data_IF_347813921602
#
_entry.id   IF_347813921602
#
_cell.length_a   1.000
_cell.length_b   1.000
_cell.length_c   1.000
_cell.angle_alpha   90.00
_cell.angle_beta   90.00
_cell.angle_gamma   90.00
#
_symmetry.space_group_name_H-M   'P 1'
#
loop_
_entity.id
_entity.type
_entity.pdbx_description
1 polymer ?
#
# COMPACT_ATOMS: atom_id res chain seq x y z
N UNK A 1 -21.66 -2.91 -6.84
CA UNK A 1 -21.11 -2.14 -5.43
C UNK A 1 -21.04 -1.15 -6.16
N UNK A 2 -21.19 0.06 -5.53
CA UNK A 2 -20.91 1.58 -5.95
C UNK A 2 -19.45 1.84 -5.52
N UNK A 3 -17.96 2.50 -6.28
CA UNK A 3 -16.98 2.48 -5.86
C UNK A 3 -17.27 3.49 -4.30
N UNK A 4 -16.56 3.19 -3.04
CA UNK A 4 -16.51 3.77 -1.63
C UNK A 4 -16.26 5.60 -1.83
N UNK A 5 -15.44 5.91 -3.05
CA UNK A 5 -15.14 7.31 -3.07
C UNK A 5 -16.42 8.10 -3.12
N UNK A 6 -17.30 7.52 -3.84
CA UNK A 6 -18.68 7.99 -4.49
C UNK A 6 -19.92 8.04 -3.29
N UNK A 7 -19.62 7.33 -1.95
CA UNK A 7 -20.87 7.37 -1.17
C UNK A 7 -20.63 7.81 0.08
N UNK A 8 -19.36 7.75 0.45
CA UNK A 8 -18.87 8.82 1.87
C UNK A 8 -17.45 9.40 1.62
N UNK A 9 -17.23 10.20 2.39
CA UNK A 9 -15.65 10.49 2.88
C UNK A 9 -15.08 9.53 3.64
N UNK A 10 -13.28 9.43 3.24
CA UNK A 10 -12.56 7.89 3.77
C UNK A 10 -13.09 7.97 5.34
N UNK A 11 -12.71 8.94 6.05
CA UNK A 11 -12.98 8.37 7.54
C UNK A 11 -14.92 8.48 8.27
N UNK A 12 -15.45 8.43 6.78
CA UNK A 12 -17.21 8.33 7.57
C UNK A 12 -16.95 6.65 7.14
N UNK A 13 -17.15 6.72 5.51
CA UNK A 13 -17.34 5.30 5.21
C UNK A 13 -16.32 3.99 5.62
N UNK A 14 -14.98 4.24 5.99
CA UNK A 14 -14.38 3.08 6.98
C UNK A 14 -14.73 3.34 8.41
N UNK A 15 -15.67 4.13 9.29
CA UNK A 15 -16.25 3.57 10.51
C UNK A 15 -15.77 2.15 11.29
N UNK A 16 -15.98 2.01 12.56
CA UNK A 16 -15.79 0.84 13.39
C UNK A 16 -15.90 -0.17 12.48
N UNK A 17 -17.50 -0.55 12.07
CA UNK A 17 -17.89 -1.75 11.17
C UNK A 17 -16.96 -2.45 9.92
N UNK A 18 -17.22 -1.10 9.08
CA UNK A 18 -16.98 -1.13 7.68
C UNK A 18 -15.60 -1.35 7.94
N UNK A 19 -14.44 -0.85 8.97
CA UNK A 19 -12.84 -0.39 8.72
C UNK A 19 -12.68 -2.47 9.54
N UNK A 20 -13.34 -2.85 10.21
CA UNK A 20 -13.09 -4.32 11.03
C UNK A 20 -13.61 -5.34 9.56
N UNK A 21 -14.39 -5.28 9.02
CA UNK A 21 -15.35 -5.93 8.11
C UNK A 21 -14.53 -6.15 6.71
N UNK A 22 -13.96 -4.45 6.23
CA UNK A 22 -12.68 -4.85 5.12
C UNK A 22 -11.26 -5.35 5.78
N UNK A 23 -11.11 -4.96 6.33
CA UNK A 23 -9.66 -5.81 7.19
C UNK A 23 -9.69 -7.26 7.65
N UNK A 24 -11.20 -7.80 7.71
CA UNK A 24 -10.98 -9.34 8.11
C UNK A 24 -11.53 -10.34 6.94
N UNK A 25 -11.75 -9.30 5.68
CA UNK A 25 -11.86 -10.13 4.46
C UNK A 25 -10.74 -10.30 4.00
N UNK A 26 -10.59 -11.64 3.92
CA UNK A 26 -9.42 -12.49 2.97
C UNK A 26 -8.96 -11.90 1.59
N UNK A 27 -9.97 -11.87 1.21
CA UNK A 27 -9.96 -11.20 -0.34
C UNK A 27 -9.53 -9.60 -0.23
N UNK A 28 -9.65 -9.31 0.68
CA UNK A 28 -9.15 -7.63 0.41
C UNK A 28 -7.62 -7.90 0.86
N UNK A 29 -7.36 -8.24 2.09
CA UNK A 29 -6.18 -9.18 2.52
C UNK A 29 -5.47 -9.29 1.16
N UNK A 30 -5.78 -10.14 0.88
CA UNK A 30 -4.71 -10.88 -0.73
C UNK A 30 -4.87 -9.99 -1.45
N UNK A 31 -5.74 -8.68 -1.85
CA UNK A 31 -5.76 -8.17 -2.96
C UNK A 31 -4.16 -6.77 -2.45
N UNK A 32 -4.80 -6.24 -1.33
CA UNK A 32 -3.97 -5.58 -0.83
C UNK A 32 -2.51 -6.09 -1.02
N UNK A 33 -2.25 -7.36 -0.43
CA UNK A 33 -1.26 -7.85 -0.57
C UNK A 33 -0.51 -7.89 -1.21
N UNK A 34 -1.25 -8.30 -2.64
CA UNK A 34 -0.15 -8.71 -3.92
C UNK A 34 0.08 -6.79 -4.73
N UNK A 35 -0.64 -6.16 -4.24
CA UNK A 35 -0.46 -4.76 -4.64
C UNK A 35 0.79 -3.56 -3.83
N UNK A 36 0.97 -4.01 -2.74
CA UNK A 36 1.89 -4.02 -2.08
C UNK A 36 3.14 -4.66 -2.52
N UNK A 37 2.90 -5.81 -2.54
CA UNK A 37 4.51 -6.11 -2.72
C UNK A 37 4.83 -5.67 -4.34
N UNK A 38 4.08 -5.40 -5.20
CA UNK A 38 4.22 -4.75 -6.39
C UNK A 38 5.09 -3.55 -6.77
N UNK A 39 4.15 -2.49 -5.61
CA UNK A 39 4.61 -1.25 -5.53
C UNK A 39 6.07 -1.41 -4.79
N UNK A 40 6.81 -2.62 -3.67
CA UNK A 40 7.55 -2.62 -3.59
C UNK A 40 8.94 -2.87 -4.33
N UNK A 41 8.01 -3.74 -5.36
CA UNK A 41 8.87 -4.14 -6.85
C UNK A 41 8.95 -2.83 -7.36
N UNK A 42 8.33 -2.26 -7.43
CA UNK A 42 8.24 -0.67 -8.58
C UNK A 42 9.13 0.27 -7.78
N UNK A 43 9.21 0.29 -6.53
CA UNK A 43 10.30 1.32 -5.77
C UNK A 43 11.64 0.34 -5.73
N UNK A 44 11.65 -0.59 -5.71
CA UNK A 44 13.02 -0.62 -6.30
C UNK A 44 14.17 -0.09 -5.11
N UNK A 45 13.95 -0.53 -3.81
CA UNK A 45 15.00 -0.11 -2.68
C UNK A 45 15.91 -1.07 -3.08
N UNK A 46 17.13 -0.74 -2.92
CA UNK A 46 18.27 -1.79 -2.65
C UNK A 46 18.28 -2.76 -1.57
N UNK A 47 18.65 -3.84 -1.81
CA UNK A 47 18.61 -4.93 -0.98
C UNK A 47 19.34 -4.88 0.53
N UNK A 48 20.48 -4.40 0.29
CA UNK A 48 21.20 -4.03 1.98
C UNK A 48 21.50 -2.96 2.86
N UNK A 49 20.45 -2.20 1.98
CA UNK A 49 19.90 -0.83 2.91
C UNK A 49 18.69 -0.71 3.71
N UNK A 50 19.21 -0.57 4.71
CA UNK A 50 17.60 0.18 5.86
C UNK A 50 17.72 1.16 5.20
N UNK A 51 16.09 1.17 5.13
CA UNK A 51 15.70 2.59 4.57
C UNK A 51 14.13 2.62 5.25
N UNK A 52 13.86 4.16 5.30
CA UNK A 52 12.84 4.16 5.97
C UNK A 52 11.67 5.29 5.08
N UNK A 53 10.60 4.22 5.06
CA UNK A 53 9.53 4.26 4.13
C UNK A 53 8.25 5.37 5.05
N UNK A 54 7.39 5.95 4.04
CA UNK A 54 6.16 6.61 4.53
C UNK A 54 5.41 5.54 3.40
N UNK A 55 4.12 5.31 4.64
CA UNK A 55 3.07 4.50 3.66
C UNK A 55 1.61 5.79 3.64
N UNK A 56 1.60 5.99 2.48
CA UNK A 56 0.57 6.91 2.48
C UNK A 56 -1.11 6.36 2.46
N UNK A 57 -1.94 6.55 3.64
CA UNK A 57 -3.19 6.14 3.76
C UNK A 57 -2.83 4.57 4.39
N UNK A 58 -2.61 4.63 5.23
CA UNK A 58 -2.13 3.02 5.81
C UNK A 58 -2.84 1.94 6.20
N UNK A 59 -4.06 2.96 6.06
CA UNK A 59 -5.36 2.53 6.90
C UNK A 59 -5.79 1.13 8.13
N UNK A 60 -5.44 -0.05 7.92
CA UNK A 60 -5.64 -0.74 9.34
C UNK A 60 -4.59 -2.01 8.80
N UNK A 61 -3.45 -0.93 8.15
CA UNK A 61 -1.89 -1.65 8.75
C UNK A 61 -1.44 -2.85 7.48
N UNK A 62 -2.47 -2.88 6.87
CA UNK A 62 -2.37 -4.34 5.65
C UNK A 62 -0.46 -4.05 4.83
N UNK A 63 -0.80 -2.88 4.57
CA UNK A 63 0.13 -2.51 3.38
C UNK A 63 1.84 -2.91 4.49
N UNK A 64 1.85 -1.78 5.51
CA UNK A 64 2.38 -2.00 6.84
C UNK A 64 3.05 -3.11 7.75
N UNK A 65 2.47 -4.05 7.66
CA UNK A 65 2.45 -5.28 8.09
C UNK A 65 3.54 -6.56 7.11
N UNK A 66 3.53 -5.73 5.62
CA UNK A 66 4.35 -6.23 4.53
C UNK A 66 5.99 -5.40 4.37
N UNK A 67 5.78 -4.00 4.93
CA UNK A 67 6.73 -3.61 5.02
C UNK A 67 7.80 -4.03 6.18
N UNK A 68 6.54 -4.93 7.75
CA UNK A 68 7.73 -4.94 8.40
C UNK A 68 8.64 -6.61 8.20
N UNK A 69 7.49 -7.19 7.14
CA UNK A 69 8.24 -8.23 7.19
C UNK A 69 9.56 -8.29 6.44
N UNK A 70 9.19 -7.66 5.27
CA UNK A 70 10.37 -6.78 4.44
C UNK A 70 11.52 -6.22 5.19
N UNK A 71 11.47 -5.85 6.55
CA UNK A 71 12.41 -5.03 6.75
C UNK A 71 12.68 -4.05 6.97
N UNK A 72 11.61 -3.36 6.60
CA UNK A 72 11.49 -1.73 6.25
C UNK A 72 11.08 -0.99 7.68
N UNK A 73 11.66 0.49 8.30
CA UNK A 73 11.23 1.35 8.87
C UNK A 73 9.98 1.72 8.61
N UNK A 74 9.11 2.22 8.88
CA UNK A 74 8.06 2.96 8.88
C UNK A 74 7.03 3.77 9.22
N UNK A 75 6.79 5.14 8.56
CA UNK A 75 5.54 5.34 9.18
C UNK A 75 4.30 5.42 8.26
N UNK A 76 3.55 5.50 9.08
CA UNK A 76 2.02 5.30 8.24
C UNK A 76 0.97 6.38 8.33
N UNK A 77 0.26 7.61 7.70
CA UNK A 77 -0.41 8.28 7.69
C UNK A 77 -1.85 7.70 6.98
N UNK A 78 -3.17 7.90 8.11
CA UNK A 78 -4.07 7.88 7.64
C UNK A 78 -5.64 8.64 8.33
N UNK A 79 -6.43 9.26 7.63
CA UNK A 79 -7.63 9.81 8.22
C UNK A 79 -8.35 9.60 8.45
N UNK A 80 -8.67 7.78 8.64
CA UNK A 80 -9.60 6.87 9.38
C UNK A 80 -9.24 6.74 10.48
N UNK A 81 -10.12 7.52 11.58
CA UNK A 81 -9.61 6.99 12.80
C UNK A 81 -9.78 5.20 13.50
N UNK A 82 -10.78 4.83 12.74
CA UNK A 82 -10.96 2.95 13.15
C UNK A 82 -10.73 2.39 12.47
N UNK A 83 -9.95 2.72 11.09
CA UNK A 83 -8.97 1.81 10.43
C UNK A 83 -7.53 2.70 11.04
N UNK A 84 -6.92 3.18 11.88
CA UNK A 84 -5.93 3.54 12.61
C UNK A 84 -5.81 2.21 13.88
N UNK A 85 -6.94 2.10 14.65
CA UNK A 85 -7.54 1.77 15.45
C UNK A 85 -7.14 0.19 15.47
N UNK A 86 -7.76 -0.28 14.01
CA UNK A 86 -7.63 -1.60 13.88
C UNK A 86 -6.27 -2.04 13.36
N UNK A 87 -5.24 -1.07 13.13
CA UNK A 87 -3.64 -1.15 12.86
C UNK A 87 -3.39 -1.00 14.24
N UNK A 88 -3.60 -0.08 15.07
CA UNK A 88 -3.01 -0.63 16.50
C UNK A 88 -3.23 -2.18 17.26
N UNK A 89 -4.59 -2.28 16.64
CA UNK A 89 -5.21 -4.26 17.39
C UNK A 89 -3.84 -5.06 16.95
N UNK A 90 -3.90 -4.84 15.48
CA UNK A 90 -2.89 -5.83 14.82
C UNK A 90 -1.59 -5.57 15.04
N UNK A 91 -1.12 -4.53 15.89
CA UNK A 91 0.30 -4.39 16.56
C UNK A 91 1.03 -4.36 15.58
N UNK A 92 1.27 -3.35 14.66
CA UNK A 92 2.25 -2.90 13.49
C UNK A 92 3.38 -2.32 13.94
N UNK A 93 4.36 -2.41 13.43
CA UNK A 93 5.61 -2.13 14.05
C UNK A 93 6.02 -0.53 13.77
N UNK A 94 5.25 0.32 12.89
CA UNK A 94 5.38 1.09 12.37
C UNK A 94 4.74 2.66 13.16
N UNK A 95 4.81 3.76 12.99
CA UNK A 95 4.52 5.25 13.74
C UNK A 95 2.77 4.89 13.03
N UNK A 96 1.74 5.15 13.72
CA UNK A 96 0.50 5.55 12.99
C UNK A 96 -0.01 6.91 13.29
N UNK A 97 -0.22 7.60 12.19
CA UNK A 97 -0.33 9.26 12.09
C UNK A 97 -1.95 9.33 12.02
N UNK A 98 -2.75 9.98 12.18
CA UNK A 98 -4.20 10.80 11.80
C UNK A 98 -3.81 11.75 11.21
N UNK A 99 -4.53 11.91 9.99
CA UNK A 99 -3.60 13.00 9.03
C UNK A 99 -4.50 12.73 7.68
N UNK A 100 -5.07 14.00 7.58
CA UNK A 100 -5.47 14.36 5.96
C UNK A 100 -4.38 14.55 5.14
N UNK A 101 -4.21 13.76 4.11
CA UNK A 101 -3.25 14.13 3.10
C UNK A 101 -3.37 15.00 2.13
N UNK A 102 -4.69 15.30 2.16
CA UNK A 102 -4.99 16.63 1.02
C UNK A 102 -4.60 17.83 1.90
N UNK A 103 -4.23 17.96 3.33
CA UNK A 103 -3.24 19.59 3.81
C UNK A 103 -2.14 19.30 3.54
N UNK A 104 -1.41 18.17 3.26
CA UNK A 104 -0.01 18.14 3.54
C UNK A 104 0.70 17.22 4.38
N UNK A 105 1.57 17.50 4.18
CA UNK A 105 2.39 16.23 4.94
C UNK A 105 3.45 17.32 6.02
N UNK A 106 3.19 16.37 7.05
CA UNK A 106 4.26 17.22 8.19
C UNK A 106 5.25 17.44 8.51
N UNK A 107 6.00 16.67 7.77
CA UNK A 107 7.68 16.22 8.33
C UNK A 107 8.58 16.99 7.45
N UNK A 108 9.52 16.57 7.73
CA UNK A 108 10.63 17.39 8.20
C UNK A 108 11.34 17.04 6.70
N UNK A 109 12.37 18.22 6.25
CA UNK A 109 12.69 17.78 4.34
C UNK A 109 13.79 16.59 4.04
N UNK A 110 13.63 15.83 2.93
CA UNK A 110 14.20 14.12 3.60
C UNK A 110 14.22 13.80 4.21
N UNK A 111 13.67 13.40 4.97
CA UNK A 111 13.07 12.50 5.87
C UNK A 111 12.72 10.72 5.43
N UNK A 112 12.27 10.71 4.06
CA UNK A 112 11.83 9.30 3.69
C UNK A 112 12.73 8.55 2.45
N UNK A 113 13.49 7.19 2.41
CA UNK A 113 13.74 7.28 1.77
C UNK A 113 12.77 6.79 0.60
N UNK A 114 11.55 6.76 0.70
CA UNK A 114 10.66 6.47 -0.23
C UNK A 114 9.61 6.61 0.41
N UNK A 115 8.12 6.59 -0.74
CA UNK A 115 7.03 6.35 -0.07
C UNK A 115 6.11 5.24 -1.07
N UNK A 116 5.12 4.69 -0.19
CA UNK A 116 3.82 3.71 -0.93
C UNK A 116 3.01 4.21 -0.17
N UNK A 117 1.82 3.97 -1.76
CA UNK A 117 0.66 4.38 -1.30
C UNK A 117 -0.56 3.05 -1.92
N UNK A 118 -1.21 2.64 -1.25
CA UNK A 118 -2.26 1.35 -1.93
C UNK A 118 -3.56 1.87 -1.44
N UNK A 119 -4.30 1.84 -2.84
CA UNK A 119 -5.58 2.73 -2.99
C UNK A 119 -6.28 3.31 -2.40
N UNK A 120 -5.56 4.94 -2.45
CA UNK A 120 -5.57 5.87 -2.38
C UNK A 120 -5.84 7.45 -2.63
N UNK A 121 -5.24 7.07 -4.19
CA UNK A 121 -4.99 9.07 -4.38
C UNK A 121 -6.10 9.44 -5.08
N UNK A 122 -7.31 7.97 -5.51
CA UNK A 122 -8.31 8.75 -5.67
C UNK A 122 -9.50 8.81 -4.78
N UNK A 123 -9.42 9.26 -3.75
CA UNK A 123 -9.89 9.92 -2.85
C UNK A 123 -9.93 11.13 -2.70
N UNK A 124 -8.40 11.86 -3.45
CA UNK A 124 -8.20 13.08 -3.23
C UNK A 124 -8.94 13.88 -4.57
N UNK A 125 -9.80 13.14 -5.34
CA UNK A 125 -10.45 13.44 -6.65
C UNK A 125 -12.10 14.03 -6.16
N UNK A 126 -12.13 13.85 -4.76
CA UNK A 126 -13.47 14.07 -4.80
C UNK A 126 -13.39 15.57 -3.68
N UNK A 127 -14.29 16.66 -4.42
CA UNK A 127 -14.26 17.44 -3.40
C UNK A 127 -15.73 17.47 -2.55
N UNK A 128 -15.21 17.53 -0.94
CA UNK A 128 -15.92 17.46 0.29
C UNK A 128 -17.09 18.66 0.33
N UNK A 129 -16.50 20.19 -0.25
CA UNK A 129 -17.24 21.03 0.03
C UNK A 129 -16.77 22.16 -1.15
N UNK A 130 -17.80 23.17 -1.19
CA UNK A 130 -17.30 24.24 -2.29
C UNK A 130 -16.37 25.00 -1.91
N UNK A 131 -15.43 24.67 -0.86
CA UNK A 131 -14.42 25.81 -0.34
C UNK A 131 -13.34 25.63 -1.59
N UNK A 132 -12.48 26.43 -2.19
CA UNK A 132 -11.71 26.54 -3.37
C UNK A 132 -10.68 25.14 -2.38
N UNK A 133 -10.34 25.16 -1.30
CA UNK A 133 -9.27 24.31 -0.64
C UNK A 133 -9.70 22.74 -0.84
N UNK A 134 -10.91 22.64 -0.83
CA UNK A 134 -11.36 21.63 -0.90
C UNK A 134 -11.39 20.79 -2.38
N UNK A 135 -11.38 21.64 -3.48
CA UNK A 135 -11.16 21.43 -4.39
C UNK A 135 -10.13 20.18 -5.11
N UNK A 136 -10.13 19.36 -5.85
CA UNK A 136 -9.00 18.02 -6.35
C UNK A 136 -7.97 19.13 -6.97
N UNK A 137 -7.49 19.65 -7.55
CA UNK A 137 -6.54 20.04 -7.72
C UNK A 137 -5.59 20.74 -7.02
N UNK A 138 -6.13 21.26 -5.74
CA UNK A 138 -5.71 22.33 -4.50
C UNK A 138 -4.88 21.31 -3.82
N UNK A 139 -5.74 19.96 -3.38
CA UNK A 139 -5.27 19.27 -2.45
C UNK A 139 -3.77 18.72 -2.81
N UNK A 140 -4.16 17.85 -4.13
CA UNK A 140 -3.47 17.15 -5.09
C UNK A 140 -1.85 17.73 -5.40
N UNK A 141 -1.92 19.21 -4.90
CA UNK A 141 -0.90 20.08 -5.64
C UNK A 141 -0.45 20.11 -3.77
N UNK A 142 -1.05 20.46 -2.92
CA UNK A 142 -0.43 20.54 -1.78
C UNK A 142 0.02 19.10 -1.04
N UNK A 143 -0.46 17.81 -1.31
CA UNK A 143 0.05 16.59 -1.42
C UNK A 143 1.16 16.71 -1.76
N UNK A 144 1.21 16.51 -3.26
CA UNK A 144 2.44 16.49 -4.04
C UNK A 144 3.82 17.39 -3.44
N UNK A 145 3.50 18.66 -3.15
CA UNK A 145 4.45 19.69 -3.02
C UNK A 145 5.10 19.05 -1.26
N UNK A 146 4.61 18.95 -0.55
CA UNK A 146 4.94 18.58 0.81
C UNK A 146 5.08 16.82 0.40
N UNK A 147 4.93 16.13 -0.25
CA UNK A 147 5.75 14.80 -0.31
C UNK A 147 6.83 15.45 -0.81
N UNK A 148 6.89 15.90 -1.75
CA UNK A 148 8.36 15.73 -2.74
C UNK A 148 9.35 16.54 -2.01
N UNK A 149 8.82 17.72 -0.56
CA UNK A 149 10.39 17.97 0.07
C UNK A 149 10.04 16.68 1.26
N UNK A 150 9.14 16.14 1.71
CA UNK A 150 9.70 14.96 2.96
C UNK A 150 10.44 13.93 2.00
N UNK A 151 10.26 13.48 1.07
CA UNK A 151 11.20 12.37 0.52
C UNK A 151 12.98 13.24 0.17
N UNK A 152 13.88 12.16 0.46
CA UNK A 152 15.01 12.58 0.36
C UNK A 152 15.29 12.70 -1.65
N UNK A 153 16.49 12.73 -1.74
CA UNK A 153 16.91 13.34 -3.30
C UNK A 153 18.13 12.23 -3.38
N UNK A 154 18.43 11.11 -3.94
CA UNK A 154 17.45 10.57 -5.03
C UNK A 154 16.57 9.50 -3.75
N UNK A 155 15.34 9.59 -4.50
CA UNK A 155 14.28 8.63 -3.90
C UNK A 155 13.16 8.12 -4.82
N UNK A 156 12.37 7.43 -4.40
CA UNK A 156 11.17 7.37 -5.41
C UNK A 156 9.65 7.11 -4.28
N UNK A 157 8.71 7.17 -5.31
CA UNK A 157 7.71 7.22 -4.32
C UNK A 157 6.13 6.37 -5.56
N UNK A 158 5.87 5.24 -5.27
CA UNK A 158 4.69 4.36 -5.68
C UNK A 158 3.34 4.39 -5.68
N UNK A 159 2.46 4.84 -6.37
CA UNK A 159 1.04 4.87 -5.74
C UNK A 159 0.48 4.00 -6.54
N UNK A 160 -0.62 3.20 -6.14
CA UNK A 160 -1.23 2.64 -6.51
C UNK A 160 -2.59 2.97 -6.63
N UNK A 161 -3.84 3.34 -7.69
CA UNK A 161 -4.63 3.90 -7.41
C UNK A 161 -5.92 3.60 -8.54
N UNK A 162 -7.13 3.55 -8.26
CA UNK A 162 -8.23 3.43 -9.13
C UNK A 162 -8.94 4.58 -9.74
N UNK A 163 -8.61 4.76 -11.13
CA UNK A 163 -8.93 6.26 -12.16
C UNK A 163 -10.28 5.66 -12.19
N UNK A 164 -10.93 6.54 -12.45
CA UNK A 164 -12.31 6.71 -13.64
C UNK A 164 -11.97 7.48 -14.66
N UNK A 165 -11.43 7.80 -14.90
CA UNK A 165 -11.24 8.51 -16.26
C UNK A 165 -9.47 9.05 -16.69
N UNK A 166 -9.21 8.99 -17.95
CA UNK A 166 -7.88 9.52 -18.92
C UNK A 166 -7.32 11.03 -17.90
N UNK A 167 -8.55 11.91 -17.71
CA UNK A 167 -8.45 12.77 -17.34
C UNK A 167 -7.95 13.00 -15.84
N UNK A 168 -8.09 11.78 -14.71
CA UNK A 168 -8.05 11.66 -13.56
C UNK A 168 -6.45 11.45 -13.85
N UNK A 169 -5.87 10.86 -14.68
CA UNK A 169 -4.19 10.27 -14.69
C UNK A 169 -3.62 11.60 -14.85
N UNK A 170 -4.16 11.90 -16.05
CA UNK A 170 -3.27 13.49 -16.67
C UNK A 170 -3.47 14.42 -15.14
N UNK A 171 -4.58 14.82 -14.41
CA UNK A 171 -4.53 15.85 -13.45
C UNK A 171 -3.60 15.34 -12.61
N UNK A 172 -3.38 13.62 -12.06
CA UNK A 172 -2.58 13.79 -10.94
C UNK A 172 -0.99 13.79 -11.68
N UNK A 173 -0.59 12.77 -12.36
CA UNK A 173 0.49 12.83 -13.02
C UNK A 173 0.98 14.99 -13.31
N UNK A 174 0.06 15.53 -13.84
CA UNK A 174 0.54 17.01 -14.13
C UNK A 174 1.00 17.33 -12.57
N UNK A 175 0.00 17.75 -11.91
CA UNK A 175 0.33 17.76 -10.32
C UNK A 175 1.22 17.48 -9.67
N UNK A 176 1.90 16.08 -9.61
CA UNK A 176 2.75 15.51 -9.39
C UNK A 176 4.59 16.36 -10.22
N UNK A 177 4.26 16.29 -11.50
CA UNK A 177 5.11 16.76 -12.26
C UNK A 177 5.43 18.40 -12.18
N UNK A 178 4.40 19.27 -11.64
CA UNK A 178 4.23 20.82 -10.97
C UNK A 178 5.47 20.94 -10.06
N UNK A 179 5.15 19.66 -9.14
CA UNK A 179 5.45 19.50 -7.80
C UNK A 179 7.25 19.36 -7.51
N UNK A 180 7.63 18.70 -9.00
CA UNK A 180 9.30 18.77 -8.84
C UNK A 180 9.11 17.51 -9.35
N UNK A 181 7.93 16.28 -9.17
CA UNK A 181 8.48 14.85 -9.45
C UNK A 181 9.17 14.63 -10.70
N UNK A 182 10.30 13.11 -11.71
CA UNK A 182 9.96 12.53 -12.56
C UNK A 182 8.84 11.44 -12.96
N UNK A 183 9.37 10.67 -13.64
CA UNK A 183 8.23 9.53 -13.86
C UNK A 183 7.18 9.30 -14.48
N UNK A 184 6.49 8.66 -14.08
CA UNK A 184 5.03 8.18 -15.12
C UNK A 184 4.29 7.28 -14.26
N UNK A 185 3.16 6.53 -15.23
CA UNK A 185 2.28 6.04 -15.13
C UNK A 185 2.58 4.62 -15.75
N UNK A 186 2.90 3.26 -14.81
CA UNK A 186 2.95 1.98 -14.94
C UNK A 186 1.49 0.97 -14.77
N UNK A 187 1.26 0.52 -16.02
CA UNK A 187 0.01 -0.13 -16.04
C UNK A 187 -0.26 -1.73 -15.71
N UNK A 188 -0.33 -2.47 -15.42
CA UNK A 188 -0.16 -3.86 -14.96
C UNK A 188 -1.56 -4.48 -16.13
N UNK A 189 -1.02 -5.70 -16.57
CA UNK A 189 -2.52 -6.27 -17.25
C UNK A 189 -3.23 -5.45 -18.11
N UNK A 190 -3.37 -4.01 -18.84
CA UNK A 190 -3.66 -2.97 -19.41
C UNK A 190 -4.78 -4.02 -20.45
N UNK A 191 -4.96 -4.98 -20.83
CA UNK A 191 -6.09 -5.52 -22.12
C UNK A 191 -6.84 -6.10 -21.12
N UNK A 192 -7.12 -6.18 -19.64
CA UNK A 192 -8.20 -6.44 -18.67
C UNK A 192 -8.98 -5.94 -17.73
N UNK A 193 -9.86 -5.68 -18.36
CA UNK A 193 -10.85 -4.24 -17.57
C UNK A 193 -11.08 -5.33 -15.98
N UNK A 194 -10.72 -6.03 -15.87
CA UNK A 194 -10.69 -6.92 -14.67
C UNK A 194 -9.20 -6.89 -13.60
N UNK A 195 -8.20 -7.27 -14.32
CA UNK A 195 -7.40 -7.04 -13.75
C UNK A 195 -6.15 -6.19 -14.03
N UNK A 196 -6.67 -5.08 -14.60
CA UNK A 196 -5.84 -3.80 -14.46
C UNK A 196 -5.79 -3.01 -13.50
N UNK A 197 -4.04 -2.96 -13.47
CA UNK A 197 -3.76 -2.20 -12.01
C UNK A 197 -2.98 -0.91 -12.55
N UNK A 198 -3.47 0.09 -11.95
CA UNK A 198 -2.74 1.27 -12.15
C UNK A 198 -1.81 1.61 -11.24
N UNK A 199 -0.50 2.22 -11.24
CA UNK A 199 0.58 2.52 -10.52
C UNK A 199 1.09 4.04 -11.43
N UNK A 200 1.01 4.64 -10.34
CA UNK A 200 2.00 6.02 -10.31
C UNK A 200 3.42 5.99 -9.77
N UNK A 201 4.76 5.76 -10.51
CA UNK A 201 5.84 5.79 -10.42
C UNK A 201 6.68 6.86 -10.29
N UNK A 202 6.92 7.93 -9.22
CA UNK A 202 7.67 9.17 -9.11
C UNK A 202 8.83 8.91 -8.69
N UNK A 203 9.64 9.58 -9.65
CA UNK A 203 11.15 10.07 -8.74
C UNK A 203 11.16 11.72 -8.48
N UNK A 204 12.12 11.36 -6.89
CA UNK A 204 12.99 12.96 -6.63
C UNK A 204 14.19 12.70 -6.79
N UNK A 205 14.44 13.94 -8.10
CA UNK A 205 16.13 14.21 -8.29
C UNK A 205 16.82 13.27 -9.62
N UNK A 206 17.58 13.50 -10.31
CA UNK A 206 18.22 12.48 -10.87
C UNK A 206 18.75 13.55 -12.44
N UNK A 207 19.53 14.03 -11.58
CA UNK A 207 20.21 15.00 -13.09
C UNK A 207 20.89 14.50 -13.59
N UNK A 208 20.29 14.11 -15.28
CA UNK A 208 20.93 13.50 -16.27
C UNK A 208 21.12 12.21 -16.97
N UNK A 209 20.50 11.70 -16.06
CA UNK A 209 20.23 10.13 -16.39
C UNK A 209 18.93 9.76 -16.78
N UNK A 210 18.20 9.31 -17.63
CA UNK A 210 16.68 9.46 -17.57
C UNK A 210 16.12 8.21 -17.09
N UNK A 211 15.74 7.97 -15.97
CA UNK A 211 15.27 6.95 -15.22
C UNK A 211 14.23 6.48 -15.77
N UNK A 212 14.29 5.72 -16.50
CA UNK A 212 12.95 4.84 -17.32
C UNK A 212 11.33 4.87 -16.47
N UNK A 213 10.39 4.93 -16.48
CA UNK A 213 9.24 4.71 -15.97
C UNK A 213 9.12 3.13 -16.25
N UNK A 214 9.59 2.11 -15.13
CA UNK A 214 9.22 0.45 -15.53
C UNK A 214 8.38 0.25 -16.45
N UNK A 215 8.18 -0.98 -16.97
CA UNK A 215 7.45 -1.44 -17.75
C UNK A 215 6.00 -2.07 -16.85
N UNK A 216 5.03 -1.68 -17.23
CA UNK A 216 4.16 -3.25 -16.76
C UNK A 216 3.95 -4.25 -17.06
N UNK A 217 3.15 -5.06 -16.31
CA UNK A 217 3.00 -6.94 -16.58
C UNK A 217 2.31 -6.68 -17.82
N UNK A 218 2.08 -7.81 -18.39
CA UNK A 218 1.13 -8.47 -19.85
C UNK A 218 0.98 -9.54 -19.54
N UNK A 219 -0.64 -9.94 -20.48
CA UNK A 219 -1.30 -11.64 -20.18
C UNK A 219 -0.15 -11.85 -21.30
N UNK A 220 0.54 -12.91 -21.18
CA UNK A 220 1.28 -14.14 -22.14
C UNK A 220 -0.47 -15.31 -21.85
N UNK A 221 -1.51 -15.01 -22.38
CA UNK A 221 -2.37 -16.15 -22.42
C UNK A 221 -2.28 -17.56 -21.25
N UNK A 222 -4.04 -17.40 -20.82
CA UNK A 222 -4.50 -18.31 -20.91
C UNK A 222 -5.96 -18.08 -20.58
N UNK A 223 -7.06 -18.42 -21.73
CA UNK A 223 -8.21 -18.20 -21.13
C UNK A 223 -8.97 -19.12 -20.19
N UNK A 224 -10.10 -18.56 -20.09
CA UNK A 224 -11.51 -19.15 -18.91
C UNK A 224 -11.60 -19.42 -17.31
N UNK A 225 -12.62 -18.59 -17.10
CA UNK A 225 -13.44 -18.37 -16.21
C UNK A 225 -13.03 -18.66 -14.35
N UNK A 226 -11.75 -18.29 -15.06
CA UNK A 226 -11.30 -18.36 -13.34
C UNK A 226 -9.78 -17.11 -13.31
N UNK A 227 -9.84 -16.07 -12.85
CA UNK A 227 -8.47 -15.61 -12.71
C UNK A 227 -7.31 -16.64 -12.32
N UNK A 228 -6.51 -16.93 -12.50
CA UNK A 228 -5.98 -17.97 -12.41
C UNK A 228 -4.14 -17.88 -12.36
N UNK A 229 -4.48 -16.58 -12.47
CA UNK A 229 -2.89 -15.84 -12.47
C UNK A 229 -2.32 -15.00 -11.38
N UNK A 230 -3.13 -15.11 -9.90
CA UNK A 230 -2.24 -15.67 -8.94
C UNK A 230 -1.09 -16.39 -8.84
N UNK A 231 -1.31 -17.50 -9.66
CA UNK A 231 -0.37 -18.91 -9.51
C UNK A 231 1.08 -18.63 -10.17
N UNK A 232 1.00 -17.73 -10.99
CA UNK A 232 2.24 -17.39 -11.66
C UNK A 232 3.10 -16.89 -11.33
N UNK A 233 2.76 -15.55 -10.82
CA UNK A 233 3.42 -14.74 -9.96
C UNK A 233 3.95 -15.57 -8.69
N UNK A 234 3.18 -16.15 -7.96
CA UNK A 234 3.47 -17.22 -6.91
C UNK A 234 4.61 -18.45 -7.17
N UNK A 235 5.15 -18.49 -8.08
CA UNK A 235 6.03 -19.51 -8.51
C UNK A 235 7.25 -19.06 -8.27
N UNK A 236 7.84 -17.87 -8.79
CA UNK A 236 9.33 -17.18 -8.32
C UNK A 236 9.55 -16.53 -6.94
N UNK A 237 8.79 -16.51 -5.75
CA UNK A 237 8.92 -15.95 -4.83
C UNK A 237 9.03 -17.32 -4.05
N UNK A 238 10.33 -16.79 -2.99
CA UNK A 238 11.10 -18.24 -2.21
C UNK A 238 10.28 -19.56 -2.27
N UNK A 239 10.27 -20.26 -2.67
CA UNK A 239 9.67 -21.93 -2.59
C UNK A 239 10.89 -22.16 -1.08
N UNK A 240 10.10 -22.87 -0.05
CA UNK A 240 10.71 -23.59 0.80
C UNK A 240 10.88 -24.88 -0.03
N UNK A 241 12.09 -25.38 0.61
CA UNK A 241 12.71 -26.98 -0.51
C UNK A 241 11.49 -28.16 -0.56
N UNK A 242 10.21 -27.70 -0.31
CA UNK A 242 9.45 -28.86 -0.57
C UNK A 242 8.75 -27.87 -1.87
N UNK A 243 8.90 -26.59 -2.44
CA UNK A 243 7.94 -26.58 -3.61
C UNK A 243 6.10 -25.68 -3.33
N UNK A 244 6.23 -25.67 -1.89
CA UNK A 244 4.85 -25.15 -1.59
C UNK A 244 5.07 -23.51 -1.34
N UNK A 245 4.13 -22.80 -1.69
CA UNK A 245 3.90 -21.33 -1.53
C UNK A 245 3.70 -21.25 0.14
N UNK A 246 4.81 -20.10 0.77
CA UNK A 246 4.33 -19.26 2.11
C UNK A 246 3.15 -18.55 1.53
N UNK A 247 2.40 -18.51 3.28
CA UNK A 247 1.65 -18.04 2.87
C UNK A 247 1.73 -16.49 3.77
N UNK A 248 0.86 -15.75 3.63
CA UNK A 248 0.90 -14.41 4.10
C UNK A 248 1.23 -14.17 5.39
N UNK A 249 0.19 -15.52 6.13
CA UNK A 249 0.03 -15.60 7.56
C UNK A 249 0.65 -17.08 7.23
N UNK A 250 1.88 -17.27 7.02
CA UNK A 250 2.58 -18.51 7.47
C UNK A 250 3.31 -18.73 8.93
N UNK A 251 3.76 -19.98 9.27
CA UNK A 251 4.26 -20.41 10.34
C UNK A 251 5.16 -19.61 10.49
N UNK A 252 5.99 -19.02 10.16
CA UNK A 252 6.87 -17.91 10.27
C UNK A 252 6.49 -16.73 10.89
N UNK A 253 5.39 -16.24 10.15
CA UNK A 253 4.77 -14.86 10.46
C UNK A 253 4.17 -14.94 11.68
N UNK A 254 3.44 -16.02 12.04
CA UNK A 254 2.71 -16.47 13.48
C UNK A 254 4.18 -16.66 14.61
N UNK A 255 4.60 -16.56 14.34
CA UNK A 255 6.05 -17.08 15.09
C UNK A 255 6.56 -15.53 15.84
N UNK A 256 6.76 -14.80 14.46
CA UNK A 256 7.97 -13.32 14.39
C UNK A 256 6.00 -12.67 15.45
N UNK A 257 5.26 -12.55 15.32
CA UNK A 257 3.79 -12.08 15.47
C UNK A 257 4.09 -12.02 17.48
N UNK A 258 4.10 -13.76 17.46
CA UNK A 258 4.23 -14.18 18.63
C UNK A 258 5.24 -13.94 19.61
N UNK A 259 6.01 -13.72 19.12
CA UNK A 259 7.38 -12.92 19.81
C UNK A 259 7.62 -11.96 20.30
N UNK A 260 7.23 -10.70 19.22
CA UNK A 260 6.52 -9.29 18.99
C UNK A 260 5.85 -9.11 20.53
N UNK A 261 4.74 -10.10 20.35
CA UNK A 261 3.33 -10.07 21.65
C UNK A 261 3.98 -10.27 23.00
N UNK A 262 4.83 -11.26 23.50
CA UNK A 262 5.53 -11.24 24.45
C UNK A 262 6.96 -10.09 24.84
N UNK A 263 7.72 -10.04 24.13
CA UNK A 263 8.91 -9.04 23.89
C UNK A 263 7.83 -7.53 24.59
N UNK A 264 6.59 -7.30 23.85
CA UNK A 264 5.55 -6.32 24.40
C UNK A 264 4.31 -6.63 26.01
N UNK A 265 4.83 -7.77 26.55
CA UNK A 265 4.26 -7.99 28.05
C UNK A 265 3.17 -8.81 28.21
N UNK A 266 2.48 -8.85 26.49
CA UNK A 266 1.14 -9.46 26.70
C UNK A 266 1.38 -11.06 27.21
N UNK A 267 -0.61 -10.62 27.98
CA UNK A 267 -0.76 -12.05 29.25
C UNK A 267 -1.66 -13.28 27.73
N UNK A 268 -1.15 -14.02 27.76
CA UNK A 268 -2.15 -15.22 27.03
C UNK A 268 -1.45 -15.78 25.76
N UNK A 269 -0.49 -14.94 25.12
CA UNK A 269 0.17 -15.52 23.81
C UNK A 269 0.49 -17.00 23.69
N UNK A 270 -0.05 -17.82 23.21
CA UNK A 270 0.08 -19.22 22.89
C UNK A 270 1.45 -19.55 22.90
N UNK A 271 1.89 -20.91 23.51
CA UNK A 271 3.60 -21.65 23.47
C UNK A 271 3.24 -21.83 22.13
N UNK A 272 4.48 -22.24 21.59
CA UNK A 272 4.81 -22.65 20.43
C UNK A 272 5.03 -24.03 20.47
N UNK A 273 3.95 -24.53 18.82
CA UNK A 273 4.08 -25.96 18.85
C UNK A 273 4.37 -26.23 17.34
N UNK A 274 4.44 -27.48 17.35
CA UNK A 274 4.97 -27.68 15.61
C UNK A 274 3.65 -27.99 14.94
N UNK A 275 2.31 -27.28 14.88
CA UNK A 275 1.53 -27.47 14.63
C UNK A 275 0.30 -26.00 14.51
N UNK A 276 1.69 -24.63 14.74
CA UNK A 276 1.26 -23.53 14.69
C UNK A 276 1.21 -23.29 13.39
N UNK A 277 0.49 -22.16 12.73
CA UNK A 277 -0.53 -22.04 11.62
C UNK A 277 -1.06 -23.24 10.88
N UNK A 278 -1.74 -24.24 11.36
CA UNK A 278 -1.83 -25.40 10.45
C UNK A 278 -3.52 -25.25 11.18
N UNK A 279 -4.32 -25.42 10.26
CA UNK A 279 -5.79 -25.12 10.38
C UNK A 279 -6.06 -26.64 11.31
N UNK A 280 -6.78 -26.59 11.90
CA UNK A 280 -7.38 -27.05 13.37
C UNK A 280 -8.02 -28.18 12.00
N UNK A 281 -8.64 -29.54 12.27
CA UNK A 281 -9.84 -29.91 11.96
C UNK A 281 -11.32 -29.51 12.78
N UNK A 282 -12.45 -29.28 12.02
CA UNK A 282 -13.39 -29.23 12.65
C UNK A 282 -13.98 -30.24 13.06
N UNK A 283 -13.50 -31.40 13.70
CA UNK A 283 -14.22 -32.43 14.86
C UNK A 283 -13.03 -33.00 14.99
N UNK A 284 -13.37 -33.37 16.46
CA UNK A 284 -12.85 -33.91 17.78
C UNK A 284 -12.94 -35.48 17.23
#
# INVERSE_FOLDING_TARGET
>A
MSRPELQAPPEIYYGDSEAVKYTKNTRNQQIQADLTYRALELLNMPPDQSAFLLDIGCGSGLSGEILDEEGYVWAGVDIAPSMLEVALEREVEGDLFLQDIGQGLGFRPGSFDGAISISVLQWLLNAETSHHTSAPPHRLHRFFTTLHSALRNPSRAVFQFYPTSDDQIQLITSTAQKAGFGGGIVVDYPNSKKARKVYLCLFVGGGGGQQQVPAGLNEEAMDDDSVRFERRRQRERARDRSGKRKKVMDKEWILKKKELYRQRGKEGVPRDSKFTGRKRKATF
#
